data_IF_273164696074
#
_entry.id   IF_273164696074
#
_cell.length_a   1.000
_cell.length_b   1.000
_cell.length_c   1.000
_cell.angle_alpha   90.00
_cell.angle_beta   90.00
_cell.angle_gamma   90.00
#
_symmetry.space_group_name_H-M   'P 1'
#
loop_
_entity.id
_entity.type
_entity.pdbx_description
1 polymer ?
#
# COMPACT_ATOMS: atom_id res chain seq x y z
N UNK A 1 24.59 7.15 -9.97
CA UNK A 1 23.38 5.88 -9.61
C UNK A 1 22.85 5.94 -11.05
N UNK A 2 22.87 4.61 -11.75
CA UNK A 2 22.52 4.43 -12.89
C UNK A 2 20.94 4.52 -12.92
N UNK A 3 20.00 4.64 -14.21
CA UNK A 3 18.43 4.68 -13.89
C UNK A 3 18.15 3.09 -13.32
N UNK A 4 17.20 2.86 -12.25
CA UNK A 4 16.39 1.69 -12.01
C UNK A 4 15.35 1.28 -12.74
N UNK A 5 16.38 0.37 -13.61
CA UNK A 5 15.53 -0.16 -14.92
C UNK A 5 14.55 -1.76 -14.53
N UNK A 6 13.56 -2.27 -15.06
CA UNK A 6 12.62 -3.58 -15.21
C UNK A 6 12.39 -4.10 -16.73
N UNK A 7 13.36 -4.16 -17.44
CA UNK A 7 13.63 -4.58 -18.32
C UNK A 7 12.91 -5.96 -18.66
N UNK A 8 12.39 -6.20 -19.04
CA UNK A 8 11.76 -7.93 -18.99
C UNK A 8 10.89 -8.11 -18.35
N UNK A 9 10.47 -7.35 -17.02
CA UNK A 9 9.95 -7.87 -15.76
C UNK A 9 8.41 -7.34 -15.84
N UNK A 10 7.77 -8.71 -15.35
CA UNK A 10 6.44 -8.37 -15.26
C UNK A 10 5.94 -8.14 -13.80
N UNK A 11 5.19 -6.87 -14.19
CA UNK A 11 4.41 -6.46 -12.99
C UNK A 11 2.97 -6.47 -12.72
N UNK A 12 2.15 -6.85 -11.91
CA UNK A 12 0.83 -6.36 -11.71
C UNK A 12 0.75 -5.34 -10.76
N UNK A 13 -0.21 -4.48 -11.04
CA UNK A 13 -0.57 -3.17 -10.12
C UNK A 13 -1.90 -3.06 -10.22
N UNK A 14 -2.73 -3.18 -9.27
CA UNK A 14 -4.11 -3.39 -8.82
C UNK A 14 -4.63 -1.96 -8.32
N UNK A 15 -5.66 -1.59 -8.87
CA UNK A 15 -5.92 -0.22 -8.65
C UNK A 15 -5.59 0.54 -9.73
N UNK A 16 -4.33 -0.02 -10.56
CA UNK A 16 -3.96 0.79 -11.88
C UNK A 16 -5.17 1.84 -12.88
N UNK A 17 -6.05 2.40 -12.71
CA UNK A 17 -6.90 2.87 -13.67
C UNK A 17 -6.66 4.22 -13.25
N UNK A 18 -6.77 4.64 -12.29
CA UNK A 18 -6.66 6.04 -11.65
C UNK A 18 -5.68 6.50 -10.74
N UNK A 19 -5.09 7.38 -10.64
CA UNK A 19 -4.84 8.11 -8.90
C UNK A 19 -3.14 7.28 -8.68
N UNK A 20 -2.83 6.87 -7.84
CA UNK A 20 -1.45 6.16 -7.25
C UNK A 20 -1.16 5.15 -8.55
N UNK A 21 -2.48 4.54 -8.46
CA UNK A 21 -1.81 3.11 -9.31
C UNK A 21 -1.81 3.38 -11.11
N UNK A 22 -2.22 4.13 -11.32
CA UNK A 22 -2.20 4.95 -12.84
C UNK A 22 -0.46 5.49 -12.66
N UNK A 23 -0.54 6.25 -11.69
CA UNK A 23 1.01 6.66 -11.80
C UNK A 23 2.53 5.91 -11.39
N UNK A 24 1.97 4.68 -10.53
CA UNK A 24 2.93 3.57 -10.38
C UNK A 24 2.97 2.88 -12.09
N UNK A 25 2.18 2.33 -12.22
CA UNK A 25 2.16 1.36 -13.29
C UNK A 25 2.71 2.45 -14.75
N UNK A 26 2.48 3.98 -15.13
CA UNK A 26 3.27 4.58 -15.72
C UNK A 26 4.48 4.55 -15.36
N UNK A 27 5.12 4.67 -14.18
CA UNK A 27 6.43 5.39 -13.94
C UNK A 27 7.79 3.89 -14.06
N UNK A 28 6.34 3.04 -13.94
CA UNK A 28 7.18 1.40 -13.66
C UNK A 28 7.48 1.27 -15.68
N UNK A 29 6.27 1.49 -16.06
CA UNK A 29 6.37 0.94 -17.51
C UNK A 29 7.44 1.92 -18.07
N UNK A 30 7.80 2.90 -17.96
CA UNK A 30 8.94 3.95 -18.80
C UNK A 30 10.16 3.91 -17.96
N UNK A 31 10.09 2.93 -17.44
CA UNK A 31 11.47 2.09 -16.98
C UNK A 31 11.64 0.78 -17.69
N UNK A 32 11.10 0.64 -18.04
CA UNK A 32 10.94 -1.13 -19.05
C UNK A 32 10.07 -2.02 -18.53
N UNK A 33 9.15 -2.29 -17.51
CA UNK A 33 8.59 -2.99 -16.87
C UNK A 33 6.96 -3.28 -18.14
N UNK A 34 6.50 -4.45 -17.93
CA UNK A 34 5.84 -5.28 -19.10
C UNK A 34 4.59 -5.51 -17.69
N UNK A 35 3.09 -4.42 -17.94
CA UNK A 35 2.82 -4.00 -16.67
C UNK A 35 1.27 -4.28 -17.12
N UNK A 36 0.79 -5.42 -15.85
CA UNK A 36 -0.76 -5.55 -16.13
C UNK A 36 -1.04 -4.79 -15.15
N UNK A 37 -2.38 -3.98 -16.31
CA UNK A 37 -3.20 -2.66 -15.35
C UNK A 37 -4.61 -3.35 -15.05
N UNK A 38 -4.66 -3.93 -13.61
CA UNK A 38 -5.88 -4.52 -13.06
C UNK A 38 -6.29 -3.45 -12.41
N UNK A 39 -7.90 -3.08 -12.89
CA UNK A 39 -8.46 -2.56 -12.27
C UNK A 39 -10.27 -3.01 -12.57
N UNK A 40 -11.01 -2.68 -11.63
CA UNK A 40 -12.44 -3.15 -11.62
C UNK A 40 -13.27 -1.94 -12.15
N UNK A 41 -12.38 -0.58 -12.03
CA UNK A 41 -13.61 0.69 -12.13
C UNK A 41 -14.68 1.14 -11.28
N UNK A 42 -14.25 0.17 -9.77
CA UNK A 42 -15.08 0.84 -8.96
C UNK A 42 -15.03 2.32 -8.22
N UNK A 43 -16.32 3.14 -7.85
CA UNK A 43 -16.15 4.10 -7.47
C UNK A 43 -15.32 3.99 -6.20
N UNK A 44 -15.36 5.61 -5.75
CA UNK A 44 -14.40 5.91 -4.25
C UNK A 44 -14.82 5.41 -3.11
N UNK A 45 -16.13 4.38 -3.09
CA UNK A 45 -16.69 3.72 -1.61
C UNK A 45 -16.91 2.30 -2.32
N UNK A 46 -16.30 1.84 -3.26
CA UNK A 46 -16.64 0.44 -4.20
C UNK A 46 -17.53 0.12 -4.71
N UNK A 47 -18.43 1.09 -4.87
CA UNK A 47 -19.66 0.90 -5.90
C UNK A 47 -19.12 1.20 -7.59
N UNK A 48 -19.97 -0.08 -7.85
CA UNK A 48 -19.85 0.02 -9.50
C UNK A 48 -19.10 -0.74 -9.94
N UNK A 49 -18.98 -0.79 -11.49
CA UNK A 49 -17.91 -1.38 -12.03
C UNK A 49 -17.48 -0.75 -13.39
N UNK A 50 -16.22 -1.11 -14.01
CA UNK A 50 -15.63 -0.37 -15.63
C UNK A 50 -14.67 -1.06 -16.20
N UNK A 51 -14.74 -1.98 -17.35
CA UNK A 51 -13.63 -1.96 -17.53
C UNK A 51 -12.56 -1.06 -18.14
N UNK A 52 -12.89 0.41 -18.38
CA UNK A 52 -12.56 1.74 -19.30
C UNK A 52 -11.43 2.28 -18.52
N UNK A 53 -11.09 2.08 -17.25
CA UNK A 53 -9.85 2.72 -16.72
C UNK A 53 -8.70 2.02 -16.43
N UNK A 54 -8.92 0.60 -17.10
CA UNK A 54 -7.96 -0.58 -17.17
C UNK A 54 -7.35 0.00 -18.43
N UNK A 55 -8.33 0.08 -19.15
CA UNK A 55 -7.95 -0.20 -20.57
C UNK A 55 -7.64 1.21 -20.98
N UNK A 56 -8.14 2.37 -20.80
CA UNK A 56 -7.00 3.87 -20.96
C UNK A 56 -6.19 3.85 -20.50
N UNK A 57 -5.53 3.36 -19.55
CA UNK A 57 -4.26 3.33 -18.73
C UNK A 57 -3.16 2.61 -19.59
N UNK A 58 -3.82 1.28 -20.04
CA UNK A 58 -3.34 0.53 -20.74
C UNK A 58 -2.71 1.12 -22.08
N UNK A 59 -3.35 1.57 -22.95
CA UNK A 59 -3.26 2.38 -24.33
C UNK A 59 -2.30 3.69 -23.75
N UNK A 60 -2.58 4.10 -22.61
CA UNK A 60 -1.59 5.64 -22.45
C UNK A 60 -0.15 4.78 -22.25
N UNK A 61 0.21 4.01 -21.43
CA UNK A 61 1.27 3.25 -21.63
C UNK A 61 1.57 2.50 -22.91
N UNK A 62 1.10 2.09 -23.74
CA UNK A 62 1.36 1.66 -24.82
C UNK A 62 1.62 2.63 -26.02
N UNK A 63 1.30 3.84 -26.39
CA UNK A 63 1.09 5.46 -26.41
C UNK A 63 2.92 5.97 -26.25
N UNK A 64 3.16 5.69 -25.13
CA UNK A 64 4.58 6.12 -24.51
C UNK A 64 5.28 5.03 -24.92
N UNK A 65 5.25 4.09 -25.18
CA UNK A 65 6.06 3.15 -26.12
C UNK A 65 6.24 2.00 -24.84
N UNK A 66 5.59 2.23 -23.54
CA UNK A 66 5.34 0.97 -23.01
C UNK A 66 5.64 0.04 -23.20
N UNK A 67 5.01 -1.32 -22.58
CA UNK A 67 3.97 -2.62 -23.03
C UNK A 67 3.05 -2.87 -21.58
N UNK A 68 1.64 -3.09 -21.60
CA UNK A 68 0.88 -3.06 -20.84
C UNK A 68 -0.33 -4.38 -21.38
N UNK A 69 -1.06 -4.65 -19.94
CA UNK A 69 -2.33 -5.51 -20.59
C UNK A 69 -3.09 -5.03 -19.83
N UNK A 70 -4.65 -4.99 -20.07
CA UNK A 70 -5.63 -4.60 -19.17
C UNK A 70 -6.31 -5.72 -18.21
N UNK A 71 -6.72 -5.80 -17.60
CA UNK A 71 -7.29 -6.52 -16.47
C UNK A 71 -8.05 -6.17 -15.92
N UNK A 72 -9.55 -7.04 -16.38
CA UNK A 72 -10.79 -6.39 -15.68
C UNK A 72 -11.23 -7.49 -14.50
N UNK A 73 -10.57 -7.33 -13.04
CA UNK A 73 -10.99 -7.96 -11.96
C UNK A 73 -10.73 -7.63 -10.56
N UNK A 74 -11.92 -7.94 -9.89
CA UNK A 74 -11.98 -7.61 -8.52
C UNK A 74 -10.82 -8.08 -7.73
N UNK A 75 -10.35 -7.15 -6.54
CA UNK A 75 -9.32 -7.40 -5.61
C UNK A 75 -9.92 -8.48 -4.39
N UNK A 76 -11.42 -8.79 -4.26
CA UNK A 76 -12.26 -8.89 -3.40
C UNK A 76 -12.28 -10.56 -3.66
N UNK A 77 -12.38 -11.35 -4.58
CA UNK A 77 -12.01 -12.80 -4.57
C UNK A 77 -11.10 -13.30 -5.23
N UNK A 78 -10.96 -14.74 -4.78
CA UNK A 78 -9.71 -15.65 -5.42
C UNK A 78 -10.10 -15.24 -6.92
N UNK A 79 -11.07 -15.85 -7.65
CA UNK A 79 -11.20 -15.68 -9.67
C UNK A 79 -10.58 -14.61 -9.33
N UNK A 80 -10.91 -13.26 -9.17
CA UNK A 80 -10.28 -12.02 -9.94
C UNK A 80 -8.65 -11.90 -9.48
N UNK A 81 -8.46 -12.09 -8.43
CA UNK A 81 -6.97 -12.63 -8.18
C UNK A 81 -5.66 -13.39 -8.73
N UNK A 82 -6.99 -14.76 -9.11
CA UNK A 82 -5.78 -15.84 -10.11
C UNK A 82 -6.39 -15.40 -11.75
N UNK A 83 -7.13 -14.26 -12.02
CA UNK A 83 -7.65 -13.95 -13.07
C UNK A 83 -6.34 -13.17 -13.57
N UNK A 84 -5.58 -11.79 -12.17
CA UNK A 84 -4.78 -11.04 -12.66
C UNK A 84 -3.20 -11.81 -12.67
N UNK A 85 -2.86 -12.71 -12.39
CA UNK A 85 -1.66 -13.49 -12.61
C UNK A 85 -1.88 -14.49 -13.77
N UNK A 86 -2.83 -14.62 -13.73
CA UNK A 86 -3.08 -15.40 -15.42
C UNK A 86 -2.64 -14.74 -16.74
N UNK A 87 -3.60 -12.86 -16.60
CA UNK A 87 -2.89 -12.36 -17.50
C UNK A 87 -1.83 -12.32 -18.01
N UNK A 88 -1.20 -11.87 -16.53
CA UNK A 88 0.63 -11.68 -16.30
C UNK A 88 1.58 -12.98 -17.41
N UNK A 89 0.87 -14.13 -16.83
CA UNK A 89 1.81 -14.89 -17.30
C UNK A 89 1.15 -15.70 -18.97
N UNK A 90 0.12 -15.44 -19.48
CA UNK A 90 -0.49 -15.26 -20.56
C UNK A 90 0.18 -14.53 -21.64
N UNK A 91 0.68 -13.38 -21.27
CA UNK A 91 0.28 -11.67 -21.81
C UNK A 91 2.17 -11.94 -21.62
N UNK A 92 3.01 -12.23 -20.36
CA UNK A 92 4.43 -11.97 -20.44
C UNK A 92 5.27 -13.33 -20.10
N UNK A 93 4.65 -14.30 -19.95
CA UNK A 93 4.95 -15.37 -19.68
C UNK A 93 5.37 -15.17 -18.26
N UNK A 94 5.80 -14.68 -17.55
CA UNK A 94 6.43 -14.63 -16.31
C UNK A 94 5.44 -12.76 -14.79
N UNK A 95 5.82 -13.48 -13.81
CA UNK A 95 5.69 -12.70 -12.63
C UNK A 95 6.60 -12.34 -11.67
N UNK A 96 6.75 -10.97 -11.74
CA UNK A 96 8.09 -10.45 -10.89
C UNK A 96 7.29 -9.51 -9.91
N UNK A 97 6.81 -8.90 -9.90
CA UNK A 97 6.53 -7.95 -8.82
C UNK A 97 4.42 -7.86 -8.57
N UNK A 98 4.34 -7.84 -7.55
CA UNK A 98 3.18 -7.33 -7.55
C UNK A 98 3.11 -5.69 -6.47
N UNK A 99 2.24 -5.13 -7.10
CA UNK A 99 2.28 -3.84 -6.03
C UNK A 99 0.32 -3.75 -5.89
N UNK A 100 0.06 -4.10 -4.70
CA UNK A 100 -1.03 -4.09 -4.09
C UNK A 100 -1.53 -1.90 -3.81
N UNK A 101 -2.11 -2.06 -4.48
CA UNK A 101 -2.46 -0.46 -4.51
C UNK A 101 -4.09 -0.44 -4.61
N UNK A 102 -4.99 -1.30 -4.80
CA UNK A 102 -6.36 -1.30 -4.87
C UNK A 102 -6.95 -0.83 -3.60
N UNK A 103 -8.07 -0.41 -3.37
CA UNK A 103 -8.27 0.20 -2.28
C UNK A 103 -9.55 1.41 -2.71
N UNK A 104 -10.22 1.19 -1.50
CA UNK A 104 -11.73 2.27 -1.65
C UNK A 104 -11.50 3.01 -0.07
N UNK A 105 -12.69 4.37 -0.05
CA UNK A 105 -12.78 5.45 0.66
C UNK A 105 -14.36 5.66 1.22
N UNK A 106 -14.55 5.25 2.43
CA UNK A 106 -15.92 5.36 3.04
C UNK A 106 -16.10 5.86 4.47
N UNK A 107 -15.82 7.44 4.53
CA UNK A 107 -15.31 8.15 5.61
C UNK A 107 -16.82 7.99 6.65
N UNK A 108 -16.77 7.22 7.51
CA UNK A 108 -18.31 7.65 8.41
C UNK A 108 -17.68 8.25 10.20
N UNK A 109 -18.75 8.20 11.17
CA UNK A 109 -18.73 8.39 12.24
C UNK A 109 -18.75 7.19 12.29
N UNK A 110 -17.64 6.33 13.66
CA UNK A 110 -18.01 4.91 14.58
C UNK A 110 -19.02 4.39 15.07
N UNK A 111 -20.37 5.77 15.26
CA UNK A 111 -21.70 5.24 14.94
C UNK A 111 -22.53 4.86 13.98
N UNK A 112 -22.15 5.54 13.11
CA UNK A 112 -22.69 5.45 11.70
C UNK A 112 -21.75 4.47 10.79
N UNK A 113 -21.22 3.91 11.53
CA UNK A 113 -20.46 2.55 10.45
C UNK A 113 -21.15 1.10 10.77
N UNK A 114 -21.94 1.03 9.86
CA UNK A 114 -22.64 -0.77 9.83
C UNK A 114 -21.21 -1.77 9.81
N UNK A 115 -21.09 -2.76 10.17
CA UNK A 115 -20.44 -3.94 10.10
C UNK A 115 -20.39 -4.44 8.97
N UNK A 116 -21.23 -4.06 8.04
CA UNK A 116 -21.10 -4.01 6.37
C UNK A 116 -19.78 -3.44 6.03
N UNK A 117 -19.75 -2.19 6.13
CA UNK A 117 -19.05 -1.06 5.89
C UNK A 117 -17.56 -1.72 5.99
N UNK A 118 -17.64 -1.85 7.72
CA UNK A 118 -16.08 -2.68 8.01
C UNK A 118 -15.66 -3.98 6.97
N UNK A 119 -16.34 -4.52 7.15
CA UNK A 119 -15.89 -5.97 6.63
C UNK A 119 -15.57 -5.88 4.97
N UNK A 120 -16.20 -4.55 4.29
CA UNK A 120 -16.27 -4.04 2.86
C UNK A 120 -14.59 -3.72 2.87
N UNK A 121 -14.43 -2.56 4.29
CA UNK A 121 -12.80 -1.98 3.89
C UNK A 121 -12.24 -2.80 3.95
N UNK A 122 -12.41 -4.08 5.22
CA UNK A 122 -11.26 -5.18 5.28
C UNK A 122 -11.06 -6.30 4.13
N UNK A 123 -12.11 -6.07 3.05
CA UNK A 123 -11.89 -7.15 2.07
C UNK A 123 -11.69 -6.34 1.22
N UNK A 124 -11.70 -5.11 0.78
CA UNK A 124 -10.57 -4.33 -0.12
C UNK A 124 -9.27 -4.23 0.01
N UNK A 125 -8.83 -3.80 1.12
CA UNK A 125 -7.58 -3.21 1.34
C UNK A 125 -7.05 -4.66 1.96
N UNK A 126 -7.31 -5.26 2.86
CA UNK A 126 -6.14 -6.52 3.80
C UNK A 126 -6.54 -7.88 3.28
N UNK A 127 -8.06 -8.11 2.64
CA UNK A 127 -8.35 -9.71 2.38
C UNK A 127 -7.88 -9.70 0.77
N UNK A 128 -8.38 -8.10 0.05
CA UNK A 128 -7.54 -7.98 -1.76
C UNK A 128 -5.94 -7.72 -1.64
N UNK A 129 -5.66 -7.38 -0.62
CA UNK A 129 -3.52 -7.85 -0.49
C UNK A 129 -3.26 -9.00 -0.18
N UNK A 130 -4.06 -9.78 0.28
CA UNK A 130 -3.77 -10.93 1.24
C UNK A 130 -4.26 -12.13 -0.55
N UNK A 131 -5.44 -12.28 -1.02
CA UNK A 131 -5.27 -12.82 -2.43
C UNK A 131 -4.81 -12.69 -3.14
N UNK A 132 -4.29 -11.54 -3.79
CA UNK A 132 -3.56 -11.16 -4.80
C UNK A 132 -2.01 -11.75 -4.63
N UNK A 133 -1.06 -11.69 -3.71
CA UNK A 133 -0.74 -11.59 -3.06
C UNK A 133 -0.12 -13.32 -3.38
N UNK A 134 -0.96 -14.17 -2.71
CA UNK A 134 -1.39 -15.60 -2.17
C UNK A 134 -1.56 -16.02 -4.06
N UNK A 135 -1.96 -15.92 -5.23
CA UNK A 135 -2.25 -16.20 -6.27
C UNK A 135 -0.66 -16.12 -6.70
N UNK A 136 0.06 -14.87 -6.83
CA UNK A 136 0.96 -14.29 -7.51
C UNK A 136 2.20 -15.39 -6.60
N UNK A 137 2.48 -15.56 -4.86
CA UNK A 137 3.76 -16.16 -4.48
C UNK A 137 4.25 -17.53 -5.66
N UNK A 138 3.56 -18.28 -5.89
CA UNK A 138 4.57 -19.67 -6.51
C UNK A 138 5.31 -18.69 -7.72
N UNK A 139 4.57 -18.19 -8.62
CA UNK A 139 4.96 -17.02 -9.01
C UNK A 139 6.39 -16.14 -9.02
N UNK A 140 5.98 -15.33 -7.99
CA UNK A 140 7.38 -14.55 -7.47
C UNK A 140 8.43 -15.79 -6.71
N UNK A 141 8.42 -16.58 -5.86
CA UNK A 141 9.45 -17.78 -5.59
C UNK A 141 9.96 -18.15 -6.59
N UNK A 142 9.21 -18.30 -8.16
CA UNK A 142 9.87 -18.66 -9.40
C UNK A 142 10.86 -17.45 -10.34
N UNK A 143 10.55 -16.70 -9.87
CA UNK A 143 11.14 -15.45 -10.07
C UNK A 143 12.81 -14.67 -9.59
N UNK A 144 13.76 -14.64 -10.23
CA UNK A 144 15.39 -14.27 -9.68
C UNK A 144 15.02 -13.24 -8.09
N UNK A 145 13.92 -12.63 -8.30
CA UNK A 145 13.58 -11.60 -7.69
C UNK A 145 12.63 -10.80 -7.51
N UNK A 146 11.60 -11.64 -6.59
CA UNK A 146 10.17 -11.64 -6.41
C UNK A 146 9.95 -10.10 -5.49
N UNK A 147 9.22 -10.04 -5.64
CA UNK A 147 8.77 -8.34 -5.16
C UNK A 147 7.26 -8.19 -4.90
N UNK A 148 7.03 -7.59 -3.28
CA UNK A 148 5.36 -7.38 -3.29
C UNK A 148 5.61 -5.93 -2.79
N UNK A 149 4.97 -5.19 -2.87
CA UNK A 149 5.02 -3.43 -2.46
C UNK A 149 3.39 -3.64 -2.53
N UNK A 150 2.94 -3.30 -0.93
CA UNK A 150 1.83 -3.01 -0.27
C UNK A 150 2.05 -1.34 -0.45
N UNK A 151 0.65 -1.40 -0.29
CA UNK A 151 0.16 0.13 0.07
C UNK A 151 -0.86 0.55 1.19
N UNK A 152 -0.25 0.59 2.70
CA UNK A 152 -0.50 1.12 4.02
C UNK A 152 -0.72 2.52 4.31
N UNK A 153 -0.88 2.80 4.58
CA UNK A 153 -1.29 4.52 5.40
C UNK A 153 -0.84 5.33 6.22
N UNK A 154 -0.40 6.61 6.66
CA UNK A 154 -0.06 6.84 7.97
C UNK A 154 -1.57 6.96 8.91
N UNK A 155 -2.75 6.58 8.09
CA UNK A 155 -3.83 6.46 8.84
C UNK A 155 -3.72 5.17 9.99
N UNK A 156 -2.77 4.92 9.82
CA UNK A 156 -2.35 3.25 10.94
C UNK A 156 -2.20 4.35 12.37
N UNK A 157 -1.80 5.57 12.49
CA UNK A 157 -1.31 6.54 13.51
C UNK A 157 -2.55 6.30 13.94
N UNK A 158 -4.06 6.74 13.49
CA UNK A 158 -5.36 6.64 14.24
C UNK A 158 -5.63 8.45 14.45
N UNK A 159 -4.92 9.04 13.21
CA UNK A 159 -4.75 10.62 13.01
C UNK A 159 -5.74 11.06 12.00
N UNK A 160 -6.59 10.36 11.72
CA UNK A 160 -7.52 10.22 10.30
C UNK A 160 -8.95 10.48 11.31
N UNK A 161 -9.75 11.38 11.26
CA UNK A 161 -11.44 11.38 11.68
C UNK A 161 -12.14 10.52 10.89
N UNK A 162 -13.04 9.96 11.69
CA UNK A 162 -13.93 8.87 10.37
C UNK A 162 -13.90 7.85 9.22
N UNK A 163 -12.51 7.49 10.20
CA UNK A 163 -11.52 6.31 9.30
C UNK A 163 -11.39 5.12 10.14
N UNK A 164 -12.33 4.90 11.52
CA UNK A 164 -11.59 3.57 11.86
C UNK A 164 -11.70 2.26 10.83
N UNK A 165 -13.38 2.16 10.43
CA UNK A 165 -12.43 1.05 9.74
C UNK A 165 -11.42 0.87 8.85
N UNK A 166 -11.12 2.00 7.85
CA UNK A 166 -9.70 2.28 6.76
C UNK A 166 -8.49 1.76 7.55
N UNK A 167 -8.55 3.30 8.93
CA UNK A 167 -6.91 2.62 9.64
C UNK A 167 -6.77 1.72 9.89
N UNK A 168 -8.06 0.66 10.82
CA UNK A 168 -8.10 -1.16 10.60
C UNK A 168 -7.69 -1.57 10.00
N UNK A 169 -7.91 -1.51 8.80
CA UNK A 169 -7.60 -2.79 7.33
C UNK A 169 -6.17 -2.05 7.03
N UNK A 170 -5.91 -0.77 7.24
CA UNK A 170 -4.35 -0.64 6.66
C UNK A 170 -3.56 -0.63 7.64
N UNK A 171 -4.04 -0.72 9.01
CA UNK A 171 -3.26 -1.54 10.00
C UNK A 171 -2.61 -3.19 10.32
N UNK A 172 -3.88 -3.59 9.36
CA UNK A 172 -3.69 -5.10 8.93
C UNK A 172 -2.51 -5.05 7.51
N UNK A 173 -2.94 -4.15 7.12
CA UNK A 173 -1.59 -4.27 5.65
C UNK A 173 -0.25 -4.12 6.00
N UNK A 174 0.06 -3.17 7.27
CA UNK A 174 1.48 -2.73 7.65
C UNK A 174 1.05 -4.26 8.32
N UNK A 175 0.41 -5.01 9.25
CA UNK A 175 1.42 -5.96 9.99
C UNK A 175 1.77 -6.98 9.32
N UNK A 176 0.93 -7.38 8.26
CA UNK A 176 0.89 -8.26 7.37
C UNK A 176 2.03 -8.24 5.93
N UNK A 177 2.19 -7.32 6.13
CA UNK A 177 3.75 -6.48 5.27
C UNK A 177 4.67 -7.23 6.19
N UNK A 178 4.74 -6.83 7.14
CA UNK A 178 6.30 -7.16 8.11
C UNK A 178 6.14 -8.69 8.67
N UNK A 179 5.07 -9.26 9.37
CA UNK A 179 5.08 -10.45 9.05
C UNK A 179 5.27 -11.51 8.16
N UNK A 180 4.95 -11.44 6.55
CA UNK A 180 5.37 -11.84 5.08
C UNK A 180 6.70 -11.79 4.96
N UNK A 181 7.23 -10.47 5.37
CA UNK A 181 8.78 -10.35 4.81
C UNK A 181 9.32 -11.38 5.84
N UNK A 182 8.76 -11.54 6.89
CA UNK A 182 9.90 -12.68 8.28
C UNK A 182 9.68 -13.97 7.09
N UNK A 183 8.60 -14.03 6.71
CA UNK A 183 8.39 -15.18 6.38
C UNK A 183 8.79 -15.76 4.71
N UNK A 184 8.82 -14.54 4.25
CA UNK A 184 10.06 -14.40 2.87
C UNK A 184 11.56 -14.47 2.98
N UNK A 185 12.28 -14.17 4.39
CA UNK A 185 13.38 -14.78 4.47
C UNK A 185 13.99 -15.77 4.09
N UNK A 186 13.41 -16.83 3.92
CA UNK A 186 13.54 -18.38 3.56
C UNK A 186 13.53 -18.29 1.89
N UNK A 187 13.48 -17.39 0.96
CA UNK A 187 13.19 -16.72 -0.26
C UNK A 187 13.79 -15.56 -1.08
N UNK A 188 14.30 -15.67 -1.83
CA UNK A 188 14.48 -14.11 -2.38
C UNK A 188 13.12 -13.53 -2.87
N UNK A 189 12.33 -13.05 -2.09
CA UNK A 189 11.12 -12.33 -2.28
C UNK A 189 11.05 -11.50 -0.42
N UNK A 190 11.32 -9.78 -1.29
CA UNK A 190 10.70 -9.24 -0.26
C UNK A 190 9.62 -8.36 -0.57
N UNK A 191 9.14 -7.91 0.52
CA UNK A 191 7.64 -7.28 0.91
C UNK A 191 8.07 -6.28 1.91
N UNK A 192 7.48 -5.15 1.08
CA UNK A 192 7.84 -3.94 1.80
C UNK A 192 6.23 -2.96 1.35
N UNK A 193 6.11 -1.77 2.02
CA UNK A 193 4.86 -1.33 1.81
C UNK A 193 5.20 0.50 1.64
N UNK A 194 4.04 1.43 0.82
CA UNK A 194 4.59 2.70 0.52
C UNK A 194 3.10 3.19 1.59
N UNK A 195 3.01 4.07 2.15
CA UNK A 195 2.03 5.06 2.55
C UNK A 195 1.99 6.21 2.17
N UNK A 196 1.64 6.55 1.01
CA UNK A 196 1.52 7.77 0.35
C UNK A 196 0.43 9.09 1.06
N UNK A 197 1.54 10.03 0.66
CA UNK A 197 1.59 11.28 0.46
C UNK A 197 0.73 12.31 -0.91
N UNK A 198 -0.42 12.12 -0.77
CA UNK A 198 -0.74 12.40 -2.19
C UNK A 198 -1.96 12.90 -2.47
N UNK A 199 -2.40 13.56 -3.67
CA UNK A 199 -3.78 13.81 -3.94
C UNK A 199 -4.56 12.92 -4.94
N UNK A 200 -5.50 12.40 -4.27
CA UNK A 200 -6.75 11.34 -5.31
C UNK A 200 -7.70 11.86 -5.27
N UNK A 201 -8.58 11.02 -5.85
CA UNK A 201 -9.97 10.63 -5.21
C UNK A 201 -10.30 10.78 -4.16
N UNK A 202 -9.81 10.06 -3.17
CA UNK A 202 -9.95 9.75 -1.87
C UNK A 202 -9.75 10.80 -1.41
N UNK A 203 -8.92 12.11 -1.53
CA UNK A 203 -8.12 13.44 -1.29
C UNK A 203 -8.30 14.44 -1.85
N UNK A 204 -9.31 14.69 -2.52
CA UNK A 204 -9.68 15.73 -2.97
C UNK A 204 -10.35 16.59 -2.02
N UNK A 205 -10.34 18.10 -2.58
CA UNK A 205 -10.50 18.86 -1.05
C UNK A 205 -11.60 18.45 -0.28
N UNK A 206 -13.08 18.18 -1.20
CA UNK A 206 -14.58 18.08 -0.80
C UNK A 206 -14.55 16.69 -0.09
N UNK A 207 -13.72 15.56 -0.25
CA UNK A 207 -13.83 14.63 0.36
C UNK A 207 -12.89 15.27 2.01
N UNK A 208 -11.85 15.28 1.90
CA UNK A 208 -11.18 16.01 3.09
C UNK A 208 -12.01 17.37 3.68
N UNK A 209 -12.28 17.56 3.26
CA UNK A 209 -13.71 18.35 3.87
C UNK A 209 -14.37 17.80 4.64
N UNK A 210 -15.08 16.76 4.47
CA UNK A 210 -16.10 15.51 4.92
C UNK A 210 -15.32 15.23 5.54
N UNK A 211 -13.89 14.85 5.68
CA UNK A 211 -13.36 13.59 6.86
C UNK A 211 -12.80 14.66 8.07
N UNK A 212 -12.51 15.88 7.82
CA UNK A 212 -11.69 16.72 8.40
C UNK A 212 -13.07 17.52 9.34
N UNK A 213 -13.98 17.71 8.97
CA UNK A 213 -15.11 18.99 9.35
C UNK A 213 -14.72 20.27 8.97
N UNK A 214 -14.25 20.46 8.33
CA UNK A 214 -13.42 21.74 7.63
C UNK A 214 -13.69 22.35 6.57
N UNK A 215 -13.64 23.44 5.95
CA UNK A 215 -14.56 24.06 4.63
C UNK A 215 -13.65 23.70 3.65
N UNK A 216 -13.93 23.27 2.27
CA UNK A 216 -13.25 22.36 1.18
C UNK A 216 -11.63 23.80 0.54
N UNK A 217 -12.03 24.87 1.13
CA UNK A 217 -10.79 25.68 0.77
C UNK A 217 -9.65 25.83 2.01
N UNK A 218 -9.76 25.00 2.76
CA UNK A 218 -8.66 24.58 3.68
C UNK A 218 -7.83 23.54 3.23
N UNK A 219 -8.10 23.37 2.40
CA UNK A 219 -7.58 22.15 1.14
C UNK A 219 -7.05 22.46 -0.17
N UNK A 220 -7.00 23.95 -0.61
CA UNK A 220 -6.99 24.21 -1.51
C UNK A 220 -5.51 25.33 -1.40
N UNK A 221 -4.44 24.80 -1.63
CA UNK A 221 -3.27 25.46 -1.35
C UNK A 221 -1.96 25.11 -2.07
N UNK A 222 -1.13 25.57 -2.22
CA UNK A 222 0.38 25.15 -3.11
C UNK A 222 0.73 23.50 -1.97
N UNK A 223 0.71 23.89 -0.73
CA UNK A 223 1.02 22.66 -0.49
C UNK A 223 0.41 21.10 -1.06
N UNK A 224 -1.26 21.26 -1.03
CA UNK A 224 -1.67 20.23 -1.49
C UNK A 224 -1.78 19.89 -2.95
N UNK A 225 -1.40 21.24 -3.78
CA UNK A 225 -1.47 21.33 -4.89
C UNK A 225 0.10 20.60 -5.10
N UNK A 226 0.84 20.36 -4.70
CA UNK A 226 2.14 19.72 -4.71
C UNK A 226 2.04 18.39 -4.67
N UNK A 227 1.01 17.21 -3.87
CA UNK A 227 1.34 16.72 -3.55
C UNK A 227 0.59 15.63 -5.08
N UNK A 228 1.25 15.64 -6.03
CA UNK A 228 0.97 15.10 -6.98
C UNK A 228 1.31 13.50 -6.84
N UNK A 229 -0.04 12.74 -7.17
CA UNK A 229 0.13 10.85 -7.09
C UNK A 229 1.81 10.66 -7.47
N UNK A 230 2.12 11.23 -8.80
CA UNK A 230 3.55 10.71 -9.94
C UNK A 230 4.56 10.76 -8.27
N UNK A 231 4.57 11.84 -7.93
CA UNK A 231 5.40 12.15 -6.78
C UNK A 231 5.63 11.06 -5.35
N UNK A 232 4.47 9.97 -5.49
CA UNK A 232 4.50 8.75 -4.60
C UNK A 232 5.63 7.79 -5.54
N UNK A 233 4.99 7.80 -6.79
CA UNK A 233 5.86 6.44 -7.48
C UNK A 233 7.45 6.09 -7.39
N UNK A 234 8.32 6.97 -7.10
CA UNK A 234 9.88 6.90 -6.66
C UNK A 234 9.92 5.91 -5.28
N UNK A 235 9.20 6.20 -4.36
CA UNK A 235 9.03 4.87 -3.24
C UNK A 235 9.06 3.41 -3.94
N UNK A 236 7.81 3.20 -5.07
CA UNK A 236 7.46 2.02 -5.15
C UNK A 236 8.34 1.58 -6.32
N UNK A 237 8.15 2.12 -6.96
CA UNK A 237 9.93 1.88 -7.86
C UNK A 237 10.97 1.29 -7.21
N UNK A 238 11.70 2.01 -6.28
CA UNK A 238 12.56 1.40 -5.37
C UNK A 238 12.09 0.42 -4.46
N UNK A 239 11.05 0.18 -4.05
CA UNK A 239 10.77 -1.18 -3.43
C UNK A 239 10.44 -2.26 -4.30
N UNK A 240 10.05 -2.03 -5.70
CA UNK A 240 10.31 -2.80 -6.91
C UNK A 240 11.38 -3.46 -7.15
N UNK A 241 12.49 -2.77 -7.22
CA UNK A 241 13.83 -2.67 -7.77
C UNK A 241 14.10 -3.88 -7.13
N UNK A 242 15.49 -4.81 -7.77
CA UNK A 242 16.02 -6.08 -7.33
C UNK A 242 17.14 -5.53 -6.63
N UNK A 243 17.42 -4.33 -6.55
CA UNK A 243 18.67 -3.41 -5.72
C UNK A 243 18.05 -3.24 -4.59
N UNK A 244 16.78 -3.11 -4.35
CA UNK A 244 16.26 -2.77 -3.05
C UNK A 244 16.88 -3.94 -2.01
N UNK A 245 17.16 -3.49 -0.99
CA UNK A 245 17.85 -4.47 -0.17
C UNK A 245 16.75 -4.62 0.99
N UNK A 246 15.77 -3.52 1.55
CA UNK A 246 14.84 -3.63 2.38
C UNK A 246 13.52 -4.62 2.50
N UNK A 247 13.68 -5.23 3.57
CA UNK A 247 12.80 -6.10 3.80
C UNK A 247 11.33 -5.66 4.97
N UNK A 248 10.82 -6.00 5.09
CA UNK A 248 9.05 -5.40 6.13
C UNK A 248 9.23 -4.17 6.67
N UNK A 249 9.93 -3.11 5.31
CA UNK A 249 9.45 -2.05 5.61
C UNK A 249 8.59 -0.80 5.48
N UNK A 250 7.82 0.34 5.79
CA UNK A 250 6.69 1.13 5.38
C UNK A 250 7.79 2.39 4.89
N UNK A 251 7.51 2.68 3.75
CA UNK A 251 8.20 4.64 3.32
C UNK A 251 7.13 4.94 3.34
N UNK A 252 7.01 6.37 4.14
CA UNK A 252 6.20 7.69 3.92
C UNK A 252 6.83 8.46 2.25
N UNK A 253 5.75 8.24 1.49
CA UNK A 253 6.71 9.45 0.44
C UNK A 253 5.42 10.07 -0.28
N UNK A 254 5.87 11.20 -1.12
CA UNK A 254 4.91 12.10 -1.91
C UNK A 254 5.26 13.70 -1.04
N UNK A 255 5.31 14.53 -1.78
CA UNK A 255 5.61 15.82 -1.84
C UNK A 255 7.11 16.20 -1.29
N UNK A 256 8.03 15.64 -2.25
CA UNK A 256 8.98 15.41 -2.45
C UNK A 256 10.41 15.09 -0.92
N UNK A 257 9.03 13.94 -0.27
CA UNK A 257 9.94 13.48 0.67
C UNK A 257 10.04 11.92 0.83
N UNK A 258 10.75 11.60 1.10
CA UNK A 258 11.03 9.77 1.76
C UNK A 258 11.41 9.61 3.14
N UNK A 259 10.40 8.72 3.98
CA UNK A 259 10.84 8.65 5.26
C UNK A 259 10.23 7.44 5.57
N UNK A 260 11.21 6.62 6.43
CA UNK A 260 10.28 5.52 7.25
C UNK A 260 9.11 5.75 8.15
N UNK A 261 8.47 4.82 8.17
CA UNK A 261 7.21 4.65 8.98
C UNK A 261 7.77 3.47 9.86
N UNK A 262 8.00 3.72 11.21
CA UNK A 262 8.18 2.61 12.15
C UNK A 262 7.47 2.49 13.33
N UNK A 263 7.07 1.09 13.80
CA UNK A 263 6.74 0.95 15.33
C UNK A 263 7.93 0.92 16.36
N UNK A 264 7.69 1.37 17.75
CA UNK A 264 8.51 1.96 18.08
C UNK A 264 7.84 1.14 19.67
N UNK A 265 8.67 1.11 20.35
CA UNK A 265 8.96 1.06 22.39
C UNK A 265 9.67 1.94 22.90
N UNK A 266 9.01 2.10 23.68
CA UNK A 266 9.96 3.32 24.82
C UNK A 266 10.43 2.21 25.96
N UNK A 267 11.47 2.36 27.43
CA UNK A 267 12.38 1.57 27.41
C UNK A 267 11.46 0.80 28.79
N UNK A 268 10.44 1.77 29.45
CA UNK A 268 9.96 1.54 30.24
C UNK A 268 10.40 1.47 31.06
N UNK A 269 9.62 0.28 32.31
CA UNK A 269 9.55 -0.19 33.61
C UNK A 269 10.20 -1.75 33.44
N UNK A 270 11.07 -1.63 35.07
CA UNK A 270 11.29 -3.49 34.84
C UNK A 270 10.97 -3.46 36.11
N UNK A 271 10.19 -4.71 37.02
CA UNK A 271 9.98 -5.05 37.95
C UNK A 271 10.23 -6.94 38.10
N UNK A 272 10.31 -7.39 39.04
CA UNK A 272 10.41 -9.03 39.30
C UNK A 272 9.09 -9.12 39.27
N UNK A 273 8.23 -8.44 40.17
CA UNK A 273 6.43 -8.72 39.39
C UNK A 273 6.15 -7.34 39.54
N UNK A 274 5.70 -7.04 38.17
CA UNK A 274 4.83 -5.83 37.83
C UNK A 274 3.36 -5.73 38.50
N UNK A 275 3.40 -4.96 39.12
CA UNK A 275 1.91 -4.20 39.56
C UNK A 275 1.31 -3.38 38.90
N UNK A 276 -0.34 -3.27 38.81
CA UNK A 276 -0.77 -2.13 38.34
C UNK A 276 -0.43 -0.47 39.04
N UNK A 277 -0.59 -0.57 40.35
CA UNK A 277 0.05 0.80 40.79
C UNK A 277 2.04 0.79 40.66
N UNK A 278 2.75 -0.07 40.23
CA UNK A 278 3.79 0.10 39.72
C UNK A 278 3.65 0.77 38.33
N UNK A 279 3.05 0.38 37.53
CA UNK A 279 2.59 1.57 35.89
C UNK A 279 2.16 2.74 36.67
N UNK A 280 1.00 2.56 37.76
CA UNK A 280 0.56 3.91 37.54
C UNK A 280 1.56 5.13 38.38
N UNK A 281 2.34 4.73 39.50
CA UNK A 281 3.32 5.56 39.50
C UNK A 281 4.70 5.87 38.84
N UNK A 282 4.14 5.65 37.77
CA UNK A 282 5.56 5.22 37.02
C UNK A 282 5.51 5.72 35.33
N UNK A 283 4.09 6.11 35.24
CA UNK A 283 3.19 6.30 34.14
C UNK A 283 4.36 7.09 33.06
N UNK A 284 5.54 8.28 33.36
CA UNK A 284 5.66 9.20 32.83
C UNK A 284 7.09 8.17 32.34
N UNK A 285 7.97 7.69 32.85
CA UNK A 285 8.83 6.67 32.42
C UNK A 285 8.38 5.46 31.19
N UNK A 286 7.15 4.72 31.69
CA UNK A 286 6.35 3.85 30.92
C UNK A 286 5.99 4.49 29.26
N UNK A 287 5.42 5.84 29.46
CA UNK A 287 5.39 6.72 28.58
C UNK A 287 6.40 7.56 27.90
N UNK A 288 7.52 7.61 28.33
CA UNK A 288 8.73 8.11 27.99
C UNK A 288 9.51 7.64 26.23
N UNK A 289 9.01 8.37 25.57
CA UNK A 289 9.80 7.96 23.55
C UNK A 289 10.85 8.77 23.25
N UNK A 290 11.76 9.31 24.22
CA UNK A 290 12.65 10.65 23.84
C UNK A 290 14.07 9.31 23.69
N UNK A 291 14.00 8.52 24.14
CA UNK A 291 15.38 7.33 23.29
C UNK A 291 14.45 6.36 23.31
N UNK A 292 13.59 5.90 22.12
CA UNK A 292 12.83 4.99 21.69
C UNK A 292 13.78 3.86 21.01
N UNK A 293 13.52 2.32 21.47
CA UNK A 293 13.93 1.16 20.53
C UNK A 293 12.47 1.20 19.42
N UNK A 294 13.40 1.12 18.08
CA UNK A 294 12.55 0.84 16.81
C UNK A 294 12.84 -0.67 16.86
N UNK A 295 11.46 -1.29 16.69
CA UNK A 295 10.84 -2.57 16.58
C UNK A 295 11.10 -3.36 15.33
N UNK A 296 12.10 -3.63 15.37
CA UNK A 296 12.51 -4.83 14.24
C UNK A 296 12.03 -6.06 13.58
N UNK A 297 12.32 -6.47 12.92
CA UNK A 297 11.33 -8.28 12.67
C UNK A 297 11.98 -9.04 13.37
N UNK A 298 13.05 -8.82 14.46
CA UNK A 298 13.86 -10.07 14.95
C UNK A 298 12.82 -9.57 16.14
N UNK A 299 12.72 -10.44 17.01
CA UNK A 299 12.56 -10.81 18.89
C UNK A 299 13.45 -9.89 19.10
N UNK A 300 13.52 -9.11 20.21
CA UNK A 300 14.29 -8.81 21.00
C UNK A 300 15.25 -9.90 21.98
N UNK A 301 16.33 -9.77 21.80
CA UNK A 301 17.04 -11.25 22.94
C UNK A 301 16.49 -11.34 24.10
N UNK A 302 16.51 -11.97 24.86
CA UNK A 302 15.56 -12.05 26.10
C UNK A 302 16.25 -11.71 26.86
#
# INVERSE_FOLDING_TARGET
MNELRFDGRSVIVTGAGRGFGRAHAMTLASRGAKIVVADYGVDVDGAGSSPEPAQLVAKEIEAAGGVAVPCFASVTDEEGANSMVRTALDAFGRLDVVVNNAGICDPHLFEDMTVERFRRMVDFHYLGTVLVTRAAWPHLLAAPHGRVVNTASEAILGNVPKSTAYSAAKGAVFSFTRALALDARRCDIRVNAVAPRGITRMSEPPMLARVFDQPEEAFVNPFYESLQPEGVSPAVVYLAHESCTLNGEVLICGGGRALRLAAIESKGITREKLTPEDIAENLEQVMDTTDPQVCGLDMPEP
#
